data_IF_322260974413
#
_entry.id   IF_322260974413
#
_cell.length_a   1.000
_cell.length_b   1.000
_cell.length_c   1.000
_cell.angle_alpha   90.00
_cell.angle_beta   90.00
_cell.angle_gamma   90.00
#
_symmetry.space_group_name_H-M   'P 1'
#
loop_
_entity.id
_entity.type
_entity.pdbx_description
1 polymer ?
#
# COMPACT_ATOMS: atom_id res chain seq x y z
N UNK A 1 -4.01 -8.15 8.83
CA UNK A 1 -5.30 -8.61 8.25
C UNK A 1 -5.09 -8.59 6.64
N UNK A 2 -5.85 -9.07 6.02
CA UNK A 2 -6.23 -9.08 4.46
C UNK A 2 -6.95 -7.79 4.18
N UNK A 3 -6.60 -7.11 3.33
CA UNK A 3 -7.20 -6.27 2.88
C UNK A 3 -9.05 -6.21 2.46
N UNK A 4 -9.90 -5.13 3.42
CA UNK A 4 -10.98 -5.23 3.50
C UNK A 4 -11.81 -4.72 2.12
N UNK A 5 -12.22 -4.73 1.04
CA UNK A 5 -12.66 -4.15 0.33
C UNK A 5 -13.70 -3.06 0.72
N UNK A 6 -14.77 -3.51 1.72
CA UNK A 6 -15.91 -3.03 1.75
C UNK A 6 -15.70 -2.03 2.71
N UNK A 7 -14.54 -1.90 3.60
CA UNK A 7 -14.16 -0.76 4.55
C UNK A 7 -13.88 0.10 3.33
N UNK A 8 -12.70 -0.19 2.28
CA UNK A 8 -12.31 1.16 1.36
C UNK A 8 -13.44 1.56 0.42
N UNK A 9 -14.73 0.75 0.23
CA UNK A 9 -15.76 1.46 -0.48
C UNK A 9 -16.34 2.09 0.47
N UNK A 10 -16.69 2.25 1.71
CA UNK A 10 -17.76 2.66 3.26
C UNK A 10 -17.04 3.92 3.17
N UNK A 11 -15.16 4.38 3.06
CA UNK A 11 -14.92 5.61 3.37
C UNK A 11 -15.70 6.48 3.15
N UNK A 12 -15.84 7.68 4.06
CA UNK A 12 -16.43 8.73 3.36
C UNK A 12 -15.14 9.57 3.03
N UNK A 13 -15.95 10.81 1.87
CA UNK A 13 -14.87 11.57 1.60
C UNK A 13 -14.02 12.39 2.77
N UNK A 14 -14.69 12.45 3.59
CA UNK A 14 -13.83 13.24 4.47
C UNK A 14 -12.23 12.21 5.15
N UNK A 15 -12.85 11.16 5.29
CA UNK A 15 -11.64 10.12 5.96
C UNK A 15 -10.68 9.87 4.57
N UNK A 16 -11.28 9.75 3.24
CA UNK A 16 -10.24 10.11 2.35
C UNK A 16 -9.07 11.30 2.42
N UNK A 17 -10.02 12.37 2.57
CA UNK A 17 -8.91 13.73 2.64
C UNK A 17 -8.03 13.99 3.87
N UNK A 18 -8.25 13.29 4.98
CA UNK A 18 -7.19 13.30 6.11
C UNK A 18 -6.61 12.28 6.12
N UNK A 19 -6.78 11.19 5.41
CA UNK A 19 -5.72 9.57 5.23
C UNK A 19 -4.28 10.69 4.00
N UNK A 20 -4.90 11.23 3.15
CA UNK A 20 -4.36 11.69 1.58
C UNK A 20 -3.40 12.90 2.76
N UNK A 21 -4.02 13.64 3.84
CA UNK A 21 -3.00 14.98 4.70
C UNK A 21 -2.28 14.09 5.40
N UNK A 22 -2.57 13.21 5.98
CA UNK A 22 -1.74 11.85 6.77
C UNK A 22 -0.06 12.06 6.18
N UNK A 23 -0.43 10.96 4.82
CA UNK A 23 0.04 10.97 3.90
C UNK A 23 1.80 12.05 3.39
N UNK A 24 0.83 13.28 3.12
CA UNK A 24 1.56 13.75 2.51
C UNK A 24 2.59 15.08 4.01
N UNK A 25 2.02 14.89 5.11
CA UNK A 25 2.65 15.68 6.32
C UNK A 25 3.65 14.70 7.18
N UNK A 26 3.28 13.03 6.84
CA UNK A 26 4.32 12.05 7.56
C UNK A 26 5.76 12.14 6.46
N UNK A 27 5.74 13.12 5.60
CA UNK A 27 7.36 13.38 5.02
C UNK A 27 8.04 14.31 5.75
N UNK A 28 7.45 14.66 6.92
CA UNK A 28 7.72 16.05 7.80
C UNK A 28 7.69 15.11 9.16
N UNK A 29 6.02 14.50 9.31
CA UNK A 29 6.40 14.51 10.74
C UNK A 29 6.19 12.68 11.20
N UNK A 30 6.57 12.22 12.27
CA UNK A 30 6.40 11.32 12.77
C UNK A 30 4.76 10.58 13.28
N UNK A 31 4.26 11.99 14.18
CA UNK A 31 3.60 11.79 14.28
C UNK A 31 2.62 13.24 14.00
N UNK A 32 1.99 12.93 13.21
CA UNK A 32 1.03 14.55 12.95
C UNK A 32 0.30 15.04 13.52
N UNK A 33 0.67 16.09 14.04
CA UNK A 33 0.05 16.99 15.16
C UNK A 33 -1.81 17.27 14.53
N UNK A 34 -2.74 16.62 16.04
CA UNK A 34 -3.85 16.99 15.34
C UNK A 34 -4.64 18.46 14.88
N UNK A 35 -4.12 19.14 15.32
CA UNK A 35 -4.17 21.11 14.48
C UNK A 35 -3.81 21.48 12.95
N UNK A 36 -2.68 20.94 12.96
CA UNK A 36 -2.10 21.16 11.28
C UNK A 36 -2.96 20.32 10.91
N UNK A 37 -3.05 19.10 11.07
CA UNK A 37 -3.42 18.35 10.25
C UNK A 37 -5.81 18.74 10.44
N UNK A 38 -5.89 19.21 11.26
CA UNK A 38 -7.11 19.45 10.95
C UNK A 38 -7.56 21.21 10.07
N UNK A 39 -6.57 21.80 10.54
CA UNK A 39 -5.79 22.93 9.36
C UNK A 39 -5.78 22.94 7.98
N UNK A 40 -5.44 21.57 7.66
CA UNK A 40 -5.14 21.23 6.33
C UNK A 40 -5.82 20.32 5.86
N UNK A 41 -6.88 19.59 6.60
CA UNK A 41 -8.18 19.31 5.95
C UNK A 41 -9.50 19.68 6.28
N UNK A 42 -9.63 21.35 7.10
CA UNK A 42 -10.43 22.08 7.00
C UNK A 42 -11.71 21.70 7.59
N UNK A 43 -11.85 21.30 8.38
CA UNK A 43 -12.74 20.44 9.09
C UNK A 43 -13.35 21.05 10.38
N UNK A 44 -14.59 20.86 10.81
CA UNK A 44 -14.48 21.24 12.75
C UNK A 44 -14.51 20.59 13.10
N UNK A 45 -14.03 20.64 14.34
CA UNK A 45 -13.29 19.75 15.05
C UNK A 45 -14.71 19.02 16.22
N UNK A 46 -15.92 18.87 15.67
CA UNK A 46 -16.80 17.93 16.15
C UNK A 46 -16.34 16.86 15.14
N UNK A 47 -16.71 16.90 13.66
CA UNK A 47 -16.36 16.66 12.55
C UNK A 47 -14.93 15.71 12.01
N UNK A 48 -13.86 16.55 12.19
CA UNK A 48 -12.67 15.86 12.95
C UNK A 48 -12.30 14.76 13.80
N UNK A 49 -12.56 15.01 15.01
CA UNK A 49 -12.56 13.80 16.04
C UNK A 49 -13.85 12.45 15.53
N UNK A 50 -14.86 12.97 14.93
CA UNK A 50 -15.67 11.81 14.59
C UNK A 50 -14.70 10.74 13.66
N UNK A 51 -14.54 11.60 12.62
CA UNK A 51 -13.82 10.84 11.42
C UNK A 51 -12.68 10.12 11.83
N UNK A 52 -11.37 10.84 13.12
CA UNK A 52 -10.15 10.22 13.46
C UNK A 52 -11.13 9.66 14.00
N UNK A 53 -11.86 9.16 15.35
CA UNK A 53 -12.15 7.51 15.81
C UNK A 53 -12.39 6.91 14.82
N UNK A 54 -13.15 6.76 13.74
CA UNK A 54 -13.60 6.02 12.84
C UNK A 54 -12.54 5.53 12.35
N UNK A 55 -11.16 6.27 11.70
CA UNK A 55 -10.16 5.71 11.15
C UNK A 55 -9.36 4.47 12.20
N UNK A 56 -9.33 5.07 12.99
CA UNK A 56 -8.65 4.39 14.38
C UNK A 56 -9.58 3.29 14.87
N UNK A 57 -10.74 3.07 14.69
CA UNK A 57 -11.43 1.46 15.09
C UNK A 57 -11.36 0.90 13.84
N UNK A 58 -11.18 1.88 12.43
CA UNK A 58 -10.74 0.38 11.39
C UNK A 58 -9.34 0.06 11.06
N UNK A 59 -8.50 0.43 12.26
CA UNK A 59 -7.23 0.41 11.91
C UNK A 59 -6.66 1.31 10.64
N UNK A 60 -6.75 2.30 10.29
CA UNK A 60 -6.16 2.55 8.99
C UNK A 60 -5.33 3.55 9.54
N UNK A 61 -5.76 4.19 10.82
CA UNK A 61 -4.52 5.03 11.32
C UNK A 61 -4.17 4.64 12.81
N UNK A 62 -3.51 5.16 13.60
CA UNK A 62 -2.83 5.03 14.99
C UNK A 62 -3.03 6.27 15.49
N UNK A 63 -3.00 6.78 16.86
CA UNK A 63 -2.30 8.31 17.36
C UNK A 63 -1.70 7.60 18.38
N UNK A 64 -1.38 9.10 19.05
CA UNK A 64 -0.20 8.78 19.94
C UNK A 64 -0.92 10.30 20.54
N UNK A 65 -0.43 10.17 21.92
CA UNK A 65 -0.91 11.53 22.69
C UNK A 65 0.92 11.96 23.63
N UNK A 66 2.18 11.66 23.10
CA UNK A 66 3.32 11.67 23.90
C UNK A 66 4.10 12.30 22.53
N UNK A 67 4.69 13.37 22.45
CA UNK A 67 4.77 14.11 23.24
C UNK A 67 3.44 15.44 23.12
N UNK A 68 2.69 15.04 21.92
CA UNK A 68 1.83 15.78 21.73
C UNK A 68 0.63 14.98 20.97
N UNK A 69 -0.35 15.19 20.95
CA UNK A 69 -1.60 14.39 20.56
C UNK A 69 -1.37 14.62 18.82
N UNK A 70 -0.92 13.36 18.40
CA UNK A 70 -0.68 13.08 16.54
C UNK A 70 -1.26 12.15 16.37
N UNK A 71 -1.15 11.84 14.89
CA UNK A 71 -1.82 10.87 14.18
C UNK A 71 -0.62 10.02 12.78
N UNK A 72 -0.88 8.96 12.60
CA UNK A 72 0.36 8.38 11.72
C UNK A 72 -0.67 7.62 11.01
N UNK A 73 -0.50 7.43 9.69
CA UNK A 73 -1.05 6.38 8.66
C UNK A 73 -0.30 4.89 9.16
N UNK A 74 -0.80 3.12 9.20
CA UNK A 74 -0.50 2.83 9.02
C UNK A 74 -0.19 1.76 7.79
N UNK A 75 0.07 0.38 7.17
CA UNK A 75 -0.28 0.09 6.35
C UNK A 75 -1.71 -0.01 5.73
N UNK A 76 -2.85 -1.01 6.47
CA UNK A 76 -3.55 -0.73 6.23
C UNK A 76 -4.48 0.71 5.28
N UNK A 77 -4.57 1.89 5.94
CA UNK A 77 -4.33 3.49 5.78
C UNK A 77 -4.20 3.39 4.10
N UNK A 78 -2.93 3.14 4.05
CA UNK A 78 -1.91 2.96 2.60
C UNK A 78 -2.32 2.17 2.17
N UNK A 79 -2.37 1.09 2.03
CA UNK A 79 -3.75 0.39 1.11
C UNK A 79 -5.21 1.06 1.01
N UNK A 80 -5.53 1.26 1.54
CA UNK A 80 -6.74 1.97 1.49
C UNK A 80 -6.95 2.94 0.56
N UNK A 81 -5.72 3.99 0.44
CA UNK A 81 -5.09 5.14 -0.21
C UNK A 81 -4.99 4.69 -1.82
N UNK A 82 -4.11 3.55 -1.71
CA UNK A 82 -3.33 3.14 -2.92
C UNK A 82 -4.91 2.83 -3.78
N UNK A 83 -5.39 1.71 -3.30
CA UNK A 83 -6.46 1.00 -4.21
C UNK A 83 -8.13 1.96 -4.33
N UNK A 84 -8.32 2.76 -3.54
CA UNK A 84 -9.11 3.93 -3.68
C UNK A 84 -8.56 4.66 -5.11
N UNK A 85 -7.44 5.08 -4.51
CA UNK A 85 -7.07 5.63 -6.28
C UNK A 85 -6.81 5.25 -7.68
N UNK A 86 -6.63 3.78 -7.59
CA UNK A 86 -6.79 2.86 -8.48
C UNK A 86 -8.17 2.53 -8.97
N UNK A 87 -9.12 2.82 -8.10
CA UNK A 87 -10.55 2.36 -8.51
C UNK A 87 -11.15 3.78 -8.86
N UNK A 88 -10.59 4.88 -8.75
CA UNK A 88 -10.88 6.09 -8.89
C UNK A 88 -10.71 6.67 -10.77
N UNK A 89 -9.53 5.94 -10.87
CA UNK A 89 -8.72 5.93 -12.36
C UNK A 89 -9.19 5.11 -13.10
N UNK A 90 -10.17 3.82 -12.61
CA UNK A 90 -10.82 3.05 -13.56
C UNK A 90 -9.69 1.64 -14.05
N UNK A 91 -8.41 1.81 -13.32
CA UNK A 91 -7.40 0.74 -13.67
C UNK A 91 -7.80 -0.39 -12.70
N UNK A 92 -8.60 -0.51 -12.03
CA UNK A 92 -9.68 -1.51 -11.49
C UNK A 92 -10.99 -1.51 -11.01
N UNK A 93 -12.00 -2.39 -10.97
CA UNK A 93 -12.58 -2.22 -10.31
C UNK A 93 -13.51 -3.06 -9.38
N UNK A 94 -12.99 -4.39 -9.03
CA UNK A 94 -12.97 -5.14 -7.82
C UNK A 94 -11.46 -5.89 -7.34
N UNK A 95 -11.46 -5.80 -6.15
CA UNK A 95 -10.83 -6.15 -5.34
C UNK A 95 -11.26 -7.79 -4.82
N UNK A 96 -10.67 -8.77 -5.84
CA UNK A 96 -10.60 -10.21 -5.30
C UNK A 96 -9.34 -11.08 -4.24
N UNK A 97 -9.29 -12.56 -4.35
CA UNK A 97 -8.92 -12.77 -3.19
C UNK A 97 -7.44 -12.76 -3.20
N UNK A 98 -6.86 -13.23 -1.72
CA UNK A 98 -5.18 -13.04 -1.34
C UNK A 98 -4.65 -14.57 -1.91
N UNK A 99 -3.97 -14.08 -3.35
CA UNK A 99 -3.40 -15.52 -3.84
C UNK A 99 -2.10 -15.58 -3.50
N UNK A 100 -1.32 -14.55 -2.79
CA UNK A 100 0.01 -15.20 -2.24
C UNK A 100 0.50 -14.48 -1.17
N UNK A 101 1.60 -14.69 -0.74
CA UNK A 101 1.88 -13.43 0.78
C UNK A 101 3.78 -14.07 0.78
N UNK A 102 4.54 -12.89 0.16
CA UNK A 102 5.47 -12.80 0.30
C UNK A 102 6.29 -12.59 2.11
N UNK A 103 7.72 -12.62 1.61
CA UNK A 103 8.38 -11.94 2.56
C UNK A 103 7.80 -10.10 2.81
N UNK A 104 7.81 -9.64 1.60
CA UNK A 104 7.53 -8.17 2.01
C UNK A 104 6.89 -7.98 0.83
N UNK A 105 5.49 -8.40 0.20
CA UNK A 105 4.57 -8.00 -0.08
C UNK A 105 3.53 -9.24 -0.13
N UNK A 106 2.15 -8.96 -0.26
CA UNK A 106 1.03 -9.35 -0.73
C UNK A 106 0.55 -9.24 -1.98
N UNK A 107 0.07 -10.58 -2.33
CA UNK A 107 -0.71 -10.09 -3.76
C UNK A 107 -2.24 -11.58 -3.92
N UNK A 108 -2.98 -10.23 -4.48
CA UNK A 108 -4.15 -10.61 -4.53
C UNK A 108 -4.36 -10.32 -6.57
N UNK A 109 -5.54 -10.86 -6.40
CA UNK A 109 -6.62 -10.93 -7.96
C UNK A 109 -6.95 -9.81 -7.69
N UNK A 110 -7.39 -8.92 -8.71
CA UNK A 110 -8.61 -7.62 -8.96
C UNK A 110 -9.03 -7.88 -10.48
N UNK A 111 -10.71 -7.19 -10.64
CA UNK A 111 -10.89 -7.10 -11.53
C UNK A 111 -10.59 -5.59 -12.67
N UNK A 112 -10.04 -5.55 -13.15
CA UNK A 112 -9.89 -4.08 -14.48
C UNK A 112 -10.46 -4.45 -15.96
N UNK A 113 -9.64 -4.74 -16.67
CA UNK A 113 -9.89 -4.74 -18.12
C UNK A 113 -10.23 -6.75 -18.37
N UNK A 114 -9.75 -7.03 -17.15
CA UNK A 114 -9.68 -8.76 -16.85
C UNK A 114 -9.40 -8.88 -16.06
N UNK A 115 -8.77 -9.89 -15.68
CA UNK A 115 -8.10 -10.25 -14.11
C UNK A 115 -7.23 -9.51 -14.21
N UNK A 116 -6.49 -9.27 -13.07
CA UNK A 116 -5.39 -8.40 -13.19
C UNK A 116 -4.69 -8.77 -11.55
N UNK A 117 -3.54 -8.68 -11.64
CA UNK A 117 -2.39 -9.03 -10.59
C UNK A 117 -2.16 -7.56 -9.41
N UNK A 118 -2.44 -7.56 -8.12
CA UNK A 118 -1.76 -6.62 -7.41
C UNK A 118 -0.57 -7.11 -6.65
N UNK A 119 0.45 -6.61 -6.58
CA UNK A 119 1.89 -6.88 -6.00
C UNK A 119 1.73 -5.52 -5.11
N UNK A 120 1.25 -5.60 -4.00
CA UNK A 120 1.37 -4.69 -2.43
C UNK A 120 2.91 -4.79 -1.66
N UNK A 121 3.53 -4.16 -2.22
CA UNK A 121 4.63 -3.93 -1.11
C UNK A 121 5.12 -3.76 0.23
N UNK A 122 5.18 -4.48 1.04
CA UNK A 122 4.98 -4.44 2.73
C UNK A 122 6.66 -4.38 3.55
N UNK A 123 7.30 -3.85 2.65
CA UNK A 123 8.76 -3.62 2.98
C UNK A 123 9.13 -2.79 4.38
N UNK A 124 9.85 -4.30 6.00
CA UNK A 124 9.96 -4.05 6.74
C UNK A 124 8.69 -4.52 7.42
N UNK A 125 7.46 -4.79 7.15
CA UNK A 125 5.82 -5.94 8.13
C UNK A 125 6.26 -6.30 8.84
N UNK A 126 7.27 -7.73 8.06
CA UNK A 126 7.84 -9.30 8.42
C UNK A 126 9.16 -9.17 8.77
N UNK A 127 9.84 -8.53 8.16
CA UNK A 127 11.58 -8.49 8.88
C UNK A 127 12.24 -7.34 9.36
N UNK A 128 12.06 -7.13 10.57
CA UNK A 128 13.13 -5.71 11.06
C UNK A 128 14.95 -6.65 11.69
N UNK A 129 15.33 -7.83 11.14
CA UNK A 129 16.32 -7.89 10.91
C UNK A 129 17.38 -7.54 9.89
N UNK A 130 16.84 -8.11 8.23
CA UNK A 130 17.71 -7.65 6.99
C UNK A 130 17.39 -6.39 6.76
N UNK A 131 16.80 -5.55 7.44
CA UNK A 131 16.53 -4.29 6.77
C UNK A 131 18.10 -3.25 7.68
N UNK A 132 18.26 -3.66 8.67
CA UNK A 132 20.06 -3.07 8.96
C UNK A 132 20.68 -2.81 8.23
N UNK A 133 20.74 -3.93 7.59
CA UNK A 133 22.20 -4.38 6.36
C UNK A 133 21.73 -3.30 4.88
N UNK A 134 20.71 -3.20 4.48
CA UNK A 134 20.48 -2.72 3.63
C UNK A 134 19.61 -1.20 3.05
N UNK A 135 20.80 -0.03 3.71
CA UNK A 135 20.66 1.12 3.90
C UNK A 135 20.01 2.12 2.60
N UNK A 136 20.13 1.29 1.67
CA UNK A 136 19.99 1.71 0.29
C UNK A 136 18.30 1.78 -0.08
N UNK A 137 17.47 1.78 0.54
CA UNK A 137 16.42 1.85 0.59
C UNK A 137 15.63 3.25 1.42
N UNK A 138 16.45 3.67 2.07
CA UNK A 138 16.14 4.73 3.58
C UNK A 138 16.91 5.56 2.58
N UNK A 139 15.69 6.80 2.69
CA UNK A 139 16.42 8.62 2.23
C UNK A 139 17.20 8.55 3.61
N UNK A 140 18.62 9.17 3.04
CA UNK A 140 19.24 9.89 4.11
C UNK A 140 19.30 10.04 5.87
N UNK A 141 20.00 10.72 6.92
CA UNK A 141 19.65 10.83 7.60
C UNK A 141 18.36 11.52 8.18
N UNK A 142 17.33 10.58 8.90
CA UNK A 142 15.71 11.39 8.83
C UNK A 142 14.77 9.89 8.90
N UNK A 143 13.55 10.82 9.34
CA UNK A 143 12.13 9.73 9.78
C UNK A 143 12.00 9.50 8.38
N UNK A 144 11.75 8.00 7.74
CA UNK A 144 11.41 7.58 6.54
C UNK A 144 10.78 6.28 7.01
N UNK A 145 8.86 6.73 7.38
CA UNK A 145 8.51 5.68 7.21
C UNK A 145 8.15 4.15 6.47
N UNK A 146 8.36 3.46 6.67
CA UNK A 146 7.60 2.10 5.96
C UNK A 146 7.10 2.10 4.81
N UNK A 147 5.76 2.82 4.91
CA UNK A 147 5.21 3.13 3.59
C UNK A 147 5.89 3.74 2.72
N UNK A 148 6.89 4.68 2.72
CA UNK A 148 7.28 4.76 1.50
C UNK A 148 8.59 4.32 1.07
N UNK A 149 9.21 3.46 2.29
CA UNK A 149 10.36 2.50 1.21
C UNK A 149 9.10 1.90 0.72
N UNK A 150 8.37 1.15 0.86
CA UNK A 150 7.45 0.14 0.24
C UNK A 150 7.14 1.00 -1.06
N UNK A 151 7.01 2.03 -1.40
CA UNK A 151 6.47 2.86 -2.54
C UNK A 151 7.32 3.26 -3.06
N UNK A 152 8.65 3.32 -2.83
CA UNK A 152 10.56 3.51 -3.41
C UNK A 152 10.59 1.58 -4.29
N UNK A 153 10.36 1.04 -3.48
CA UNK A 153 10.18 -0.36 -3.68
C UNK A 153 9.65 -0.96 -4.89
N UNK A 154 7.99 -0.62 -5.26
CA UNK A 154 7.39 -0.63 -5.98
C UNK A 154 7.84 0.09 -7.02
N UNK A 155 8.21 1.57 -7.22
CA UNK A 155 8.65 1.88 -8.04
C UNK A 155 9.71 1.18 -8.76
N UNK A 156 10.73 0.96 -8.43
CA UNK A 156 12.01 0.37 -9.19
C UNK A 156 11.21 -0.79 -9.29
N UNK A 157 10.53 -2.33 -8.87
CA UNK A 157 10.25 -3.14 -9.35
C UNK A 157 9.19 -2.67 -10.84
N UNK A 158 8.49 -1.23 -10.78
CA UNK A 158 7.62 -1.14 -12.34
C UNK A 158 8.34 -0.92 -13.08
N UNK A 159 9.37 -0.21 -13.10
CA UNK A 159 10.48 0.43 -14.12
C UNK A 159 11.04 -1.18 -14.59
N UNK A 160 10.96 -1.49 -13.65
CA UNK A 160 12.40 -3.03 -14.26
C UNK A 160 11.39 -3.89 -14.99
N UNK A 161 10.24 -3.98 -14.46
CA UNK A 161 8.77 -4.70 -15.80
C UNK A 161 8.71 -4.10 -16.81
N UNK A 162 8.74 -2.64 -16.90
CA UNK A 162 8.89 -1.86 -17.60
C UNK A 162 9.89 -1.78 -19.26
N UNK A 163 11.26 -2.17 -18.47
CA UNK A 163 12.20 -2.20 -19.21
C UNK A 163 12.40 -3.79 -19.66
N UNK A 164 11.88 -4.81 -18.96
CA UNK A 164 11.91 -6.02 -19.76
C UNK A 164 11.08 -6.17 -20.10
N UNK A 165 9.90 -6.03 -20.33
CA UNK A 165 8.26 -5.79 -21.08
C UNK A 165 8.82 -5.95 -22.44
N UNK A 166 8.64 -7.25 -23.28
CA UNK A 166 8.73 -7.94 -25.00
C UNK A 166 10.10 -7.95 -24.93
N UNK A 167 10.95 -8.19 -24.08
CA UNK A 167 12.48 -8.61 -23.98
C UNK A 167 12.45 -10.10 -23.44
N UNK A 168 11.75 -10.39 -22.06
CA UNK A 168 11.76 -11.65 -21.48
C UNK A 168 10.42 -11.81 -20.99
N UNK A 169 9.74 -13.07 -20.85
CA UNK A 169 8.65 -13.40 -20.01
C UNK A 169 8.35 -13.10 -18.50
N UNK A 170 7.84 -11.91 -18.70
CA UNK A 170 7.87 -11.16 -17.63
C UNK A 170 6.37 -11.07 -17.08
N UNK A 171 5.26 -10.42 -16.04
CA UNK A 171 4.24 -10.14 -15.92
C UNK A 171 3.79 -8.25 -16.97
N UNK A 172 2.80 -8.10 -17.22
CA UNK A 172 2.92 -6.89 -18.10
C UNK A 172 2.59 -5.97 -17.26
N UNK A 173 3.01 -4.60 -16.54
CA UNK A 173 2.73 -3.92 -16.00
C UNK A 173 1.97 -2.75 -16.54
N UNK A 174 0.85 -2.48 -15.86
CA UNK A 174 -0.03 -2.16 -15.93
C UNK A 174 -0.41 -0.62 -15.89
N UNK A 175 -0.22 -0.57 -14.33
CA UNK A 175 -0.44 0.81 -13.53
C UNK A 175 0.65 0.89 -12.19
N UNK A 176 0.82 1.74 -11.88
CA UNK A 176 1.47 1.82 -10.35
C UNK A 176 0.89 2.84 -9.40
N UNK A 177 0.30 2.82 -8.20
CA UNK A 177 -0.40 3.95 -7.00
C UNK A 177 0.49 3.29 -5.90
N UNK A 178 1.39 4.48 -5.66
CA UNK A 178 2.35 4.50 -4.44
C UNK A 178 2.68 2.74 -3.74
N UNK A 179 2.71 1.82 -3.38
CA UNK A 179 3.24 0.73 -2.86
C UNK A 179 2.66 -0.71 -3.67
N UNK A 180 1.46 -0.47 -4.54
CA UNK A 180 0.85 -0.98 -5.06
C UNK A 180 1.21 -0.93 -6.58
N UNK A 181 1.50 -2.16 -7.37
CA UNK A 181 1.54 -2.51 -8.72
C UNK A 181 1.04 -3.22 -9.51
N UNK A 182 -0.07 -2.62 -10.24
CA UNK A 182 -1.06 -3.40 -11.07
C UNK A 182 -0.08 -4.22 -12.13
N UNK A 183 -0.32 -5.90 -12.39
CA UNK A 183 0.07 -6.02 -14.05
C UNK A 183 -0.72 -7.33 -14.06
N UNK A 184 -0.63 -7.86 -15.41
CA UNK A 184 -1.46 -8.74 -15.61
C UNK A 184 -0.97 -9.89 -15.28
N UNK A 185 -1.83 -10.71 -15.13
CA UNK A 185 -2.25 -12.18 -14.53
C UNK A 185 -1.06 -12.95 -15.44
N UNK A 186 -0.15 -13.77 -15.25
CA UNK A 186 0.41 -14.73 -15.58
C UNK A 186 -0.12 -16.39 -15.37
N UNK A 187 -0.53 -17.09 -16.82
CA UNK A 187 -1.39 -18.39 -16.77
C UNK A 187 -0.36 -19.16 -16.10
N UNK A 188 -0.77 -20.36 -15.07
CA UNK A 188 0.02 -21.74 -14.47
C UNK A 188 -0.32 -21.95 -13.47
N UNK A 189 0.66 -22.70 -12.91
CA UNK A 189 0.49 -23.42 -11.62
C UNK A 189 1.47 -22.76 -10.84
N UNK A 190 1.03 -22.86 -9.22
CA UNK A 190 2.37 -22.37 -8.27
C UNK A 190 2.76 -23.80 -8.12
N UNK A 191 4.74 -23.89 -8.86
CA UNK A 191 5.28 -24.58 -8.66
C UNK A 191 5.42 -25.62 -7.11
N UNK A 192 5.25 -25.00 -6.24
CA UNK A 192 5.32 -25.69 -4.95
C UNK A 192 4.24 -26.93 -5.54
N UNK A 193 3.10 -26.29 -5.75
CA UNK A 193 2.40 -27.61 -5.74
C UNK A 193 2.00 -28.67 -7.12
N UNK A 194 3.33 -28.11 -7.81
CA UNK A 194 3.76 -29.26 -8.87
C UNK A 194 4.69 -30.07 -8.65
N UNK A 195 4.22 -31.64 -9.51
CA UNK A 195 5.16 -32.76 -9.40
C UNK A 195 5.59 -32.58 -10.46
N UNK A 196 7.04 -32.61 -10.62
CA UNK A 196 7.55 -32.47 -12.64
C UNK A 196 7.42 -34.19 -12.49
N UNK A 197 6.74 -34.32 -13.57
CA UNK A 197 6.55 -35.64 -14.73
C UNK A 197 8.02 -35.99 -14.38
N UNK A 198 8.73 -35.27 -14.88
CA UNK A 198 10.14 -35.80 -15.88
C UNK A 198 11.35 -34.68 -14.70
N UNK A 199 12.54 -35.66 -13.99
CA UNK A 199 13.22 -34.67 -12.73
C UNK A 199 14.16 -34.55 -13.54
N UNK A 200 14.37 -34.50 -15.41
CA UNK A 200 15.38 -33.94 -15.99
C UNK A 200 15.50 -33.06 -16.94
N UNK A 201 13.91 -32.31 -16.66
CA UNK A 201 13.14 -30.78 -17.49
C UNK A 201 13.36 -29.98 -16.31
#
# INVERSE_FOLDING_TARGET
MPIDADIIKSLHKYEIRILHALERMMKHYRWVPEDDLRAAVKLSPPEMKYRLGNLIHRDLIRSDSVPYKGYTLVFAGYDALALSDLAGKKTISALGSMVGVGKESEIYEALGFGIVILNLHKVGQRSFQTLKTNREYMPGEGHCPWIFASAKSAEREYEALKALNGKVSVPVPIDINRHVIVMSQVPGANLIRCVLEDPDT
#
